data_IF_920065377937
#
_entry.id   IF_920065377937
#
_cell.length_a   1.000
_cell.length_b   1.000
_cell.length_c   1.000
_cell.angle_alpha   90.00
_cell.angle_beta   90.00
_cell.angle_gamma   90.00
#
_symmetry.space_group_name_H-M   'P 1'
#
loop_
_entity.id
_entity.type
_entity.pdbx_description
1 polymer ?
#
# COMPACT_ATOMS: atom_id res chain seq x y z
N UNK A 1 -18.20 -5.68 -17.11
CA UNK A 1 -18.19 -4.47 -18.37
C UNK A 1 -18.41 -4.24 -19.61
N UNK A 2 -18.85 -3.28 -21.01
CA UNK A 2 -18.45 -3.95 -22.09
C UNK A 2 -17.33 -3.34 -22.56
N UNK A 3 -16.04 -3.84 -23.19
CA UNK A 3 -15.18 -2.83 -23.40
C UNK A 3 -15.28 -1.57 -24.37
N UNK A 4 -16.80 -1.45 -24.81
CA UNK A 4 -17.10 -0.12 -25.79
C UNK A 4 -17.18 0.84 -24.57
N UNK A 5 -18.10 0.88 -23.08
CA UNK A 5 -17.93 1.20 -21.86
C UNK A 5 -16.64 1.86 -21.03
N UNK A 6 -15.64 1.51 -21.92
CA UNK A 6 -14.29 1.66 -21.49
C UNK A 6 -13.17 2.64 -21.84
N UNK A 7 -12.76 3.80 -21.51
CA UNK A 7 -11.74 4.30 -22.12
C UNK A 7 -10.67 3.81 -22.80
N UNK A 8 -10.22 4.07 -23.94
CA UNK A 8 -9.49 3.30 -25.15
C UNK A 8 -7.81 3.82 -24.45
N UNK A 9 -8.04 4.68 -23.87
CA UNK A 9 -6.75 5.47 -23.01
C UNK A 9 -6.99 6.21 -22.20
N UNK A 10 -6.10 6.34 -20.70
CA UNK A 10 -6.55 7.13 -19.53
C UNK A 10 -4.96 8.13 -19.23
N UNK A 11 -5.01 9.22 -19.56
CA UNK A 11 -4.39 10.44 -19.77
C UNK A 11 -3.91 10.92 -18.30
N UNK A 12 -3.07 11.57 -17.92
CA UNK A 12 -3.18 12.46 -16.62
C UNK A 12 -1.98 12.14 -15.87
N UNK A 13 -1.54 12.40 -14.47
CA UNK A 13 0.01 12.27 -13.86
C UNK A 13 0.06 10.69 -13.33
N UNK A 14 -1.09 10.24 -13.32
CA UNK A 14 -0.85 8.91 -12.66
C UNK A 14 -0.99 8.03 -13.63
N UNK A 15 -0.80 8.20 -15.14
CA UNK A 15 -0.14 7.23 -16.29
C UNK A 15 1.01 7.45 -16.83
N UNK A 16 2.18 7.68 -15.69
CA UNK A 16 3.79 7.35 -16.01
C UNK A 16 3.97 6.00 -16.16
N UNK A 17 5.78 6.15 -16.80
CA UNK A 17 6.20 4.75 -17.29
C UNK A 17 7.42 4.97 -16.69
N UNK A 18 8.21 4.06 -16.26
CA UNK A 18 9.97 4.62 -15.55
C UNK A 18 10.23 5.54 -16.28
N UNK A 19 10.32 5.89 -17.74
CA UNK A 19 11.22 7.20 -18.43
C UNK A 19 10.83 8.34 -17.69
N UNK A 20 9.38 8.54 -17.54
CA UNK A 20 9.21 9.89 -17.06
C UNK A 20 9.04 9.72 -14.99
N UNK A 21 9.53 9.11 -14.89
CA UNK A 21 9.92 8.98 -13.35
C UNK A 21 11.61 8.81 -13.12
N UNK A 22 12.73 8.58 -14.25
CA UNK A 22 13.98 8.60 -14.04
C UNK A 22 14.71 9.91 -13.27
N UNK A 23 13.81 10.81 -13.10
CA UNK A 23 14.54 11.87 -12.37
C UNK A 23 14.07 11.68 -11.20
N UNK A 24 14.57 11.83 -9.96
CA UNK A 24 14.23 10.90 -8.94
C UNK A 24 14.08 12.28 -7.84
N UNK A 25 13.89 14.34 -8.24
CA UNK A 25 12.95 14.99 -7.98
C UNK A 25 11.39 14.51 -7.78
N UNK A 26 11.15 13.72 -8.55
CA UNK A 26 9.62 13.76 -9.12
C UNK A 26 9.16 13.09 -8.12
N UNK A 27 9.82 11.81 -7.28
CA UNK A 27 9.38 10.97 -6.23
C UNK A 27 9.85 11.23 -4.74
N UNK A 28 11.84 11.19 -4.85
CA UNK A 28 12.40 11.63 -3.89
C UNK A 28 12.38 13.16 -3.18
N UNK A 29 11.88 13.34 -2.00
CA UNK A 29 12.89 14.45 -1.22
C UNK A 29 13.03 13.97 0.10
N UNK A 30 13.30 15.42 0.36
CA UNK A 30 14.19 15.04 2.18
C UNK A 30 13.18 16.09 3.52
N UNK A 31 13.62 15.67 4.17
CA UNK A 31 13.55 16.45 5.21
C UNK A 31 14.44 17.44 5.66
N UNK A 32 14.40 18.75 5.78
CA UNK A 32 14.94 19.52 6.47
C UNK A 32 15.47 19.71 7.57
N UNK A 33 16.54 19.62 8.56
CA UNK A 33 16.67 20.06 9.47
C UNK A 33 15.78 20.68 10.91
N UNK A 34 15.25 21.63 10.31
CA UNK A 34 14.18 22.30 10.83
C UNK A 34 12.84 21.54 11.03
N UNK A 35 12.62 20.52 9.80
CA UNK A 35 11.44 19.91 9.59
C UNK A 35 11.69 18.25 10.50
N UNK A 36 12.82 18.10 10.88
CA UNK A 36 13.12 16.60 11.45
C UNK A 36 13.04 17.27 13.34
N UNK A 37 13.45 18.78 13.64
CA UNK A 37 13.41 19.46 14.91
C UNK A 37 12.08 19.08 15.47
N UNK A 38 11.00 19.96 14.24
CA UNK A 38 9.67 20.26 14.93
C UNK A 38 9.01 18.41 14.60
N UNK A 39 9.37 17.99 13.96
CA UNK A 39 8.67 16.13 13.98
C UNK A 39 9.39 15.54 15.66
N UNK A 40 10.24 15.63 15.68
CA UNK A 40 10.87 14.95 17.05
C UNK A 40 10.16 15.87 18.35
N UNK A 41 10.06 17.26 18.37
CA UNK A 41 9.42 18.23 19.68
C UNK A 41 8.14 17.69 19.70
N UNK A 42 7.42 17.45 18.20
CA UNK A 42 5.73 16.81 18.44
C UNK A 42 5.93 15.71 19.20
N UNK A 43 7.15 14.72 18.68
CA UNK A 43 6.97 13.38 19.06
C UNK A 43 7.05 13.09 20.82
N UNK A 44 8.44 14.14 21.02
CA UNK A 44 8.02 14.59 22.62
C UNK A 44 7.29 15.02 23.54
N UNK A 45 6.19 15.97 22.98
CA UNK A 45 4.94 16.20 23.60
C UNK A 45 4.08 15.23 23.44
N UNK A 46 3.96 14.46 22.87
CA UNK A 46 2.59 13.43 22.22
C UNK A 46 3.21 12.38 23.78
N UNK A 47 4.60 11.78 23.67
CA UNK A 47 5.10 10.65 24.23
C UNK A 47 4.63 11.11 26.04
N UNK A 48 5.12 12.21 26.02
CA UNK A 48 4.76 12.97 27.28
C UNK A 48 3.31 12.86 28.18
N UNK A 49 2.36 12.97 27.22
CA UNK A 49 0.79 12.63 27.15
C UNK A 49 0.61 11.15 27.57
N UNK A 50 1.44 10.40 27.85
CA UNK A 50 1.62 8.84 27.67
C UNK A 50 0.16 7.98 27.44
N UNK A 51 0.09 8.75 26.17
CA UNK A 51 -1.02 7.87 25.36
C UNK A 51 -0.28 6.60 24.80
N UNK A 52 -1.33 5.81 23.70
CA UNK A 52 -0.92 4.85 22.53
C UNK A 52 -0.65 5.63 21.49
N UNK A 53 0.39 4.85 21.02
CA UNK A 53 0.90 5.55 19.60
C UNK A 53 -0.27 5.51 18.43
N UNK A 54 -1.02 4.48 18.48
CA UNK A 54 -2.77 4.29 17.74
C UNK A 54 -3.72 5.69 18.12
N UNK A 55 -3.48 5.83 18.64
CA UNK A 55 -4.57 7.21 19.03
C UNK A 55 -4.15 8.40 19.24
N UNK A 56 -3.00 8.60 18.16
CA UNK A 56 -2.30 10.09 17.63
C UNK A 56 -3.46 10.38 16.38
N UNK A 57 -3.80 11.33 16.63
CA UNK A 57 -4.56 12.45 16.01
C UNK A 57 -3.72 13.72 15.51
N UNK A 58 -3.81 14.50 14.11
CA UNK A 58 -3.47 15.45 13.85
C UNK A 58 -3.17 16.99 14.78
N UNK A 59 -4.69 16.66 15.74
CA UNK A 59 -4.94 17.65 16.36
C UNK A 59 -3.54 17.68 17.73
N UNK A 60 -3.10 16.19 18.13
CA UNK A 60 -2.88 15.93 19.29
C UNK A 60 -0.96 15.72 18.63
N UNK A 61 -0.81 16.17 17.33
CA UNK A 61 0.67 16.15 16.93
C UNK A 61 0.59 17.15 16.01
N UNK A 62 0.80 18.88 16.77
CA UNK A 62 0.70 19.39 15.74
C UNK A 62 2.00 19.69 14.88
N UNK A 63 1.97 20.02 13.78
CA UNK A 63 2.93 20.33 12.92
C UNK A 63 2.81 21.58 12.05
N UNK A 64 3.08 22.76 12.94
CA UNK A 64 2.32 23.95 12.34
C UNK A 64 3.38 24.55 10.64
N UNK A 65 4.13 23.84 10.78
CA UNK A 65 5.87 24.32 9.83
C UNK A 65 5.25 23.23 8.60
N UNK A 66 5.22 22.51 8.96
CA UNK A 66 5.15 21.06 7.74
C UNK A 66 3.82 20.55 7.17
N UNK A 67 3.02 21.15 8.03
CA UNK A 67 1.29 21.18 7.14
C UNK A 67 1.18 21.39 6.06
N UNK A 68 1.77 22.29 5.79
CA UNK A 68 1.68 22.83 4.36
C UNK A 68 1.96 21.72 3.50
N UNK A 69 3.31 21.51 3.47
CA UNK A 69 3.92 20.23 3.01
C UNK A 69 3.22 19.13 2.79
N UNK A 70 2.86 18.45 4.01
CA UNK A 70 1.48 17.29 4.25
C UNK A 70 0.68 17.66 3.21
N UNK A 71 -0.02 18.70 3.20
CA UNK A 71 -1.17 18.81 2.26
C UNK A 71 -0.82 18.49 0.83
N UNK A 72 0.30 18.98 0.72
CA UNK A 72 0.52 19.14 -0.80
C UNK A 72 1.08 17.68 -1.41
N UNK A 73 1.59 17.21 -0.15
CA UNK A 73 1.39 15.48 -0.79
C UNK A 73 0.53 14.54 -0.52
N UNK A 74 -0.17 15.07 0.40
CA UNK A 74 -1.58 14.42 -0.03
C UNK A 74 -2.48 14.64 -1.73
N UNK A 75 -2.20 15.81 -1.79
CA UNK A 75 -2.46 16.38 -3.16
C UNK A 75 -1.71 15.28 -4.45
N UNK A 76 -0.11 15.10 -4.00
CA UNK A 76 0.28 14.81 -5.24
C UNK A 76 0.34 13.44 -5.01
N UNK A 77 -0.29 12.54 -3.77
CA UNK A 77 -0.60 11.33 -4.00
C UNK A 77 -1.66 11.11 -4.46
N UNK A 78 -2.70 12.15 -4.29
CA UNK A 78 -4.13 11.59 -5.00
C UNK A 78 -4.08 12.23 -6.54
N UNK A 79 -3.96 13.03 -7.11
CA UNK A 79 -3.39 13.84 -7.99
C UNK A 79 -2.72 13.72 -8.86
N UNK A 80 -1.61 13.99 -8.08
CA UNK A 80 -0.17 13.82 -8.55
C UNK A 80 0.02 12.27 -9.74
N UNK A 81 1.23 12.13 -9.22
CA UNK A 81 1.67 10.49 -9.83
C UNK A 81 1.61 9.46 -9.04
N UNK A 82 1.04 10.13 -7.91
CA UNK A 82 0.61 8.62 -6.67
C UNK A 82 1.46 8.53 -5.83
N UNK A 83 3.00 8.86 -5.84
CA UNK A 83 4.09 8.47 -5.03
C UNK A 83 5.32 9.46 -4.31
N UNK A 84 5.62 9.29 -3.21
CA UNK A 84 6.58 10.08 -2.69
C UNK A 84 7.51 9.12 -1.78
N UNK A 85 8.87 9.52 -1.84
CA UNK A 85 9.75 8.93 -0.55
C UNK A 85 10.33 10.62 0.60
N UNK A 86 10.13 10.14 1.48
CA UNK A 86 10.74 11.81 2.39
C UNK A 86 12.19 11.30 2.97
N UNK A 87 13.23 11.34 2.48
CA UNK A 87 14.65 10.25 3.34
C UNK A 87 14.73 11.94 4.25
N UNK A 88 16.03 11.30 5.61
CA UNK A 88 16.85 11.69 6.05
C UNK A 88 16.16 11.72 7.54
N UNK A 89 14.88 11.08 7.95
CA UNK A 89 15.26 11.18 9.57
C UNK A 89 16.17 10.39 10.02
N UNK A 90 16.64 11.19 11.36
CA UNK A 90 17.98 9.96 11.73
C UNK A 90 16.98 9.04 12.78
N UNK A 91 17.12 8.06 12.36
CA UNK A 91 16.50 6.74 12.66
C UNK A 91 17.93 6.22 13.93
N UNK A 92 18.92 6.49 14.17
CA UNK A 92 19.92 5.70 14.80
C UNK A 92 19.88 6.69 15.97
N UNK A 93 19.64 8.14 15.98
CA UNK A 93 19.69 8.82 16.86
C UNK A 93 17.96 8.98 17.80
N UNK A 94 17.08 8.02 17.46
CA UNK A 94 16.12 8.22 17.85
C UNK A 94 15.63 6.43 18.30
N UNK A 95 14.46 6.71 19.48
CA UNK A 95 13.91 5.38 19.86
C UNK A 95 12.92 4.54 19.10
N UNK A 96 12.43 3.30 19.10
CA UNK A 96 11.41 2.99 18.18
C UNK A 96 10.46 3.49 18.18
N UNK A 97 10.04 3.76 19.86
CA UNK A 97 8.58 3.90 20.19
C UNK A 97 8.76 5.56 19.36
N UNK A 98 9.67 6.26 19.15
CA UNK A 98 9.67 8.07 19.16
C UNK A 98 9.52 7.60 17.28
N UNK A 99 10.13 6.84 16.70
CA UNK A 99 10.14 6.81 15.33
C UNK A 99 8.75 6.71 15.20
N UNK A 100 7.98 5.83 15.75
CA UNK A 100 6.61 5.01 15.70
C UNK A 100 5.62 6.49 15.62
N UNK A 101 6.01 7.08 16.69
CA UNK A 101 5.53 8.25 17.03
C UNK A 101 5.02 9.47 15.94
N UNK A 102 6.60 9.54 15.29
CA UNK A 102 7.03 10.26 14.29
C UNK A 102 5.94 9.68 13.40
N UNK A 103 6.30 8.52 12.79
CA UNK A 103 5.68 8.05 11.68
C UNK A 103 4.17 8.33 11.33
N UNK A 104 3.49 7.41 12.77
CA UNK A 104 1.78 7.37 12.76
C UNK A 104 1.52 9.17 12.81
N UNK A 105 2.03 10.36 13.60
CA UNK A 105 2.13 11.97 13.59
C UNK A 105 1.97 12.43 12.26
N UNK A 106 2.85 11.87 11.28
CA UNK A 106 2.75 12.15 9.64
C UNK A 106 1.43 11.42 9.44
N UNK A 107 1.52 10.70 9.25
CA UNK A 107 -0.09 9.51 8.89
C UNK A 107 -1.19 10.25 9.14
N UNK A 108 -1.41 10.77 10.42
CA UNK A 108 -2.70 11.74 11.23
C UNK A 108 -2.85 12.86 10.57
N UNK A 109 -1.79 13.23 9.68
CA UNK A 109 -1.73 14.38 9.25
C UNK A 109 -2.09 14.30 7.50
N UNK A 110 -2.27 13.17 6.68
CA UNK A 110 -2.53 12.29 5.81
C UNK A 110 -3.77 11.49 5.40
N UNK A 111 -4.21 10.74 6.64
CA UNK A 111 -5.42 10.47 6.67
C UNK A 111 -5.59 9.42 7.75
N UNK A 112 -7.03 8.92 8.06
CA UNK A 112 -6.72 8.05 9.16
C UNK A 112 -6.63 6.71 9.01
N UNK A 113 -5.89 6.12 9.91
CA UNK A 113 -5.23 4.49 10.26
C UNK A 113 -6.19 3.84 10.00
N UNK A 114 -5.79 2.37 9.38
CA UNK A 114 -6.55 1.72 9.38
C UNK A 114 -5.74 0.18 10.07
N UNK A 115 -7.06 -0.67 10.63
CA UNK A 115 -6.39 -2.03 10.76
C UNK A 115 -5.65 -2.85 9.17
N UNK A 116 -4.34 -3.26 9.74
CA UNK A 116 -3.67 -4.57 8.57
C UNK A 116 -4.42 -5.66 8.99
N UNK A 117 -4.73 -6.47 10.04
CA UNK A 117 -5.09 -7.70 10.47
C UNK A 117 -6.33 -7.45 10.84
N UNK A 118 -6.67 -8.95 11.52
CA UNK A 118 -7.89 -8.88 12.70
C UNK A 118 -7.98 -8.43 13.56
N UNK A 119 -6.45 -8.62 14.21
CA UNK A 119 -5.82 -8.12 15.78
C UNK A 119 -6.37 -6.28 15.99
N UNK A 120 -6.41 -5.54 15.03
CA UNK A 120 -6.53 -4.17 14.38
C UNK A 120 -5.34 -3.37 14.66
N UNK A 121 -4.13 -4.02 14.25
CA UNK A 121 -2.68 -3.11 14.33
C UNK A 121 -2.95 -2.43 13.18
N UNK A 122 -2.93 -1.21 13.67
CA UNK A 122 -2.79 0.01 12.38
C UNK A 122 -1.11 0.31 12.16
N UNK A 123 -0.30 -0.10 13.32
CA UNK A 123 0.79 -0.09 12.69
C UNK A 123 1.05 -1.65 12.49
N UNK A 124 1.88 -1.46 11.28
CA UNK A 124 2.42 -3.15 11.13
C UNK A 124 3.96 -2.98 10.48
N UNK A 125 4.61 -3.99 10.70
CA UNK A 125 5.71 -4.56 10.62
C UNK A 125 6.48 -5.15 9.88
N UNK A 126 7.11 -4.82 9.08
CA UNK A 126 7.99 -5.54 7.67
C UNK A 126 8.81 -5.96 7.59
N UNK A 127 8.60 -7.25 8.23
CA UNK A 127 10.45 -7.91 8.53
C UNK A 127 10.07 -9.95 8.11
N UNK A 128 11.28 -10.19 8.06
CA UNK A 128 11.45 -11.72 7.87
C UNK A 128 11.14 -12.05 9.90
N UNK A 129 10.23 -12.93 10.14
CA UNK A 129 10.36 -13.76 11.65
C UNK A 129 10.36 -15.05 10.79
N UNK A 130 10.89 -15.42 9.76
CA UNK A 130 11.05 -16.86 9.69
C UNK A 130 9.92 -17.31 9.46
N UNK A 131 8.78 -17.26 8.86
CA UNK A 131 7.18 -17.90 8.86
C UNK A 131 7.70 -18.51 7.12
N UNK A 132 6.66 -19.26 7.14
CA UNK A 132 7.09 -20.58 6.07
C UNK A 132 5.80 -19.92 4.73
N UNK A 133 7.14 -19.50 4.00
CA UNK A 133 6.00 -18.98 2.43
C UNK A 133 4.89 -19.84 1.82
N UNK A 134 5.27 -21.23 2.02
CA UNK A 134 4.24 -22.41 1.69
C UNK A 134 3.13 -22.55 2.29
N UNK A 135 2.82 -21.77 3.83
CA UNK A 135 2.06 -21.95 4.28
C UNK A 135 0.55 -20.82 3.90
N UNK A 136 -0.45 -21.36 3.16
CA UNK A 136 -1.49 -20.33 2.62
C UNK A 136 -1.66 -19.20 3.38
N UNK A 137 -1.66 -19.44 5.29
CA UNK A 137 -2.27 -18.52 5.79
C UNK A 137 -1.02 -17.45 6.27
N UNK A 138 0.10 -17.58 5.50
CA UNK A 138 1.32 -16.99 5.87
C UNK A 138 1.41 -15.51 4.98
N UNK A 139 1.87 -14.57 5.79
CA UNK A 139 1.51 -13.41 4.86
C UNK A 139 2.95 -13.20 4.27
N UNK A 140 3.22 -12.31 3.16
CA UNK A 140 4.34 -12.87 2.39
C UNK A 140 5.75 -11.41 2.86
N UNK A 141 4.88 -10.67 3.25
CA UNK A 141 5.79 -9.19 4.33
C UNK A 141 6.57 -9.81 5.67
N UNK A 142 5.89 -10.94 5.66
CA UNK A 142 6.49 -11.66 7.08
C UNK A 142 8.06 -12.73 6.88
N UNK A 143 8.18 -12.67 5.42
CA UNK A 143 9.43 -13.43 4.83
C UNK A 143 10.36 -13.11 4.16
N UNK A 144 11.26 -13.43 3.86
CA UNK A 144 12.31 -12.87 2.89
C UNK A 144 12.07 -12.90 1.18
N UNK A 145 11.15 -14.19 1.34
CA UNK A 145 10.37 -14.15 -0.78
C UNK A 145 10.05 -13.06 -1.00
N UNK A 146 10.07 -12.39 -1.97
CA UNK A 146 9.85 -11.95 -3.52
C UNK A 146 8.06 -11.36 -2.99
N UNK A 147 8.04 -10.02 -2.28
CA UNK A 147 6.48 -9.60 -2.77
C UNK A 147 5.80 -9.15 -3.93
N UNK A 148 5.93 -9.90 -4.30
CA UNK A 148 5.36 -9.17 -5.99
C UNK A 148 4.24 -8.53 -6.18
N UNK A 149 3.87 -7.49 -7.23
CA UNK A 149 3.11 -6.35 -7.76
C UNK A 149 1.65 -6.89 -7.42
N UNK A 150 1.30 -5.97 -6.23
CA UNK A 150 0.06 -6.25 -5.33
C UNK A 150 -0.34 -4.55 -5.17
N UNK A 151 -1.74 -4.33 -4.73
CA UNK A 151 -2.03 -3.82 -3.78
C UNK A 151 -2.42 -4.92 -2.24
N UNK A 152 -2.66 -3.33 -1.50
CA UNK A 152 -3.36 -3.36 0.41
C UNK A 152 -4.84 -2.70 0.26
N UNK A 153 -5.16 -3.12 0.99
CA UNK A 153 -6.76 -2.57 1.37
C UNK A 153 -6.88 -1.13 1.93
N UNK A 154 -6.46 -0.19 1.24
CA UNK A 154 -6.39 0.97 1.88
C UNK A 154 -6.14 1.70 0.49
N UNK A 155 -6.01 3.61 1.10
CA UNK A 155 -6.38 4.49 -0.15
C UNK A 155 -4.77 5.00 -0.14
N UNK A 156 -3.78 4.70 0.41
CA UNK A 156 -2.41 5.01 1.03
C UNK A 156 -2.00 4.22 1.64
N UNK A 157 -0.42 3.86 1.42
CA UNK A 157 0.25 2.59 1.57
C UNK A 157 1.62 3.73 2.13
N UNK A 158 1.82 3.67 3.44
CA UNK A 158 2.66 4.18 4.01
C UNK A 158 4.15 3.30 4.41
N UNK A 159 5.46 3.66 4.26
CA UNK A 159 6.43 2.87 4.73
C UNK A 159 7.34 3.37 5.39
N UNK A 160 7.59 3.20 6.55
CA UNK A 160 9.29 3.93 7.20
C UNK A 160 9.92 2.96 7.46
N UNK A 161 11.09 3.22 6.83
CA UNK A 161 12.30 2.29 6.78
C UNK A 161 13.00 2.28 8.16
N UNK A 162 13.09 1.18 8.86
CA UNK A 162 13.60 1.41 10.50
C UNK A 162 15.35 0.82 10.51
N UNK A 163 15.40 -0.20 9.14
CA UNK A 163 16.74 -1.45 8.78
C UNK A 163 16.48 -1.67 7.47
N UNK A 164 17.76 -1.55 6.86
CA UNK A 164 17.46 -2.38 5.09
C UNK A 164 17.98 -3.75 5.13
N UNK A 165 17.33 -4.65 4.35
CA UNK A 165 18.43 -5.83 4.64
C UNK A 165 19.86 -5.80 3.95
N UNK A 166 20.76 -6.74 3.96
CA UNK A 166 22.47 -6.72 3.41
C UNK A 166 22.09 -7.06 2.31
N UNK A 167 21.06 -7.17 1.47
CA UNK A 167 21.27 -7.18 -0.54
C UNK A 167 19.57 -7.26 -0.57
N UNK A 168 19.13 -6.69 -1.69
CA UNK A 168 18.09 -6.82 -1.86
C UNK A 168 16.74 -5.78 -1.00
N UNK A 169 15.87 -6.49 -1.22
CA UNK A 169 14.60 -5.92 -0.11
C UNK A 169 14.18 -4.57 -0.97
N UNK A 170 14.47 -3.85 -2.12
CA UNK A 170 14.58 -2.96 -2.90
C UNK A 170 12.78 -3.01 -2.71
N UNK A 171 12.29 -1.83 -3.08
CA UNK A 171 10.82 -1.54 -3.29
C UNK A 171 10.78 -1.27 -5.38
N UNK A 172 9.61 -2.18 -5.62
CA UNK A 172 9.19 -0.97 -7.18
C UNK A 172 7.71 -1.37 -7.22
N UNK A 173 7.55 0.31 -7.86
CA UNK A 173 6.06 0.25 -7.83
C UNK A 173 5.93 0.94 -9.88
N UNK A 174 4.93 0.59 -9.65
CA UNK A 174 4.07 0.63 -11.27
C UNK A 174 2.59 0.75 -11.40
N UNK A 175 2.56 1.81 -12.53
CA UNK A 175 0.82 2.30 -12.48
C UNK A 175 0.24 1.63 -13.30
N UNK A 176 -0.55 0.94 -12.81
CA UNK A 176 -1.58 0.31 -12.47
C UNK A 176 -2.53 1.17 -13.78
N UNK A 177 -2.59 2.63 -13.94
CA UNK A 177 -3.12 2.70 -15.52
C UNK A 177 -2.64 3.01 -17.10
N UNK A 178 -1.12 3.26 -16.40
CA UNK A 178 -0.15 2.59 -17.48
C UNK A 178 -0.16 1.16 -18.40
N UNK A 179 -0.52 -0.02 -17.23
CA UNK A 179 -0.86 -1.21 -17.72
C UNK A 179 -1.70 -0.99 -18.08
N UNK A 180 -3.32 -0.66 -17.55
CA UNK A 180 -4.74 -0.70 -18.12
C UNK A 180 -4.65 0.16 -19.82
N UNK A 181 -3.12 1.25 -20.25
CA UNK A 181 -2.97 1.77 -21.40
C UNK A 181 -2.64 0.93 -22.26
N UNK A 182 -1.57 0.25 -21.93
CA UNK A 182 -0.93 -1.07 -22.43
C UNK A 182 -2.17 -2.15 -23.35
N UNK A 183 -2.54 -2.74 -21.89
CA UNK A 183 -3.75 -3.80 -22.38
C UNK A 183 -4.36 -3.57 -23.39
N UNK A 184 -4.72 -2.27 -22.85
CA UNK A 184 -6.23 -1.59 -23.99
C UNK A 184 -5.72 -1.66 -25.13
N UNK A 185 -4.37 -0.86 -25.73
CA UNK A 185 -3.56 -1.03 -27.26
C UNK A 185 -3.50 -2.52 -27.31
N UNK A 186 -2.75 -3.14 -27.16
CA UNK A 186 -2.44 -4.42 -27.28
C UNK A 186 -3.69 -5.72 -27.90
N UNK A 187 -3.81 -5.80 -26.46
CA UNK A 187 -5.14 -6.93 -26.20
C UNK A 187 -6.49 -6.23 -24.86
N UNK A 188 -7.28 -5.42 -26.19
CA UNK A 188 -8.50 -5.24 -25.18
C UNK A 188 -9.31 -6.03 -24.65
N UNK A 189 -9.32 -7.08 -25.18
CA UNK A 189 -10.03 -8.70 -25.16
C UNK A 189 -9.68 -8.85 -23.79
N UNK A 190 -8.56 -9.01 -24.04
CA UNK A 190 -8.27 -9.65 -22.46
C UNK A 190 -8.29 -8.27 -21.10
N UNK A 191 -8.08 -7.42 -21.28
CA UNK A 191 -8.42 -5.80 -20.21
C UNK A 191 -9.23 -6.05 -19.97
N UNK A 192 -10.78 -6.14 -20.46
CA UNK A 192 -11.69 -6.33 -20.28
C UNK A 192 -12.29 -7.12 -19.05
N UNK A 193 -11.69 -8.57 -19.24
CA UNK A 193 -11.66 -9.71 -18.41
C UNK A 193 -11.59 -9.32 -17.27
N UNK A 194 -10.49 -8.16 -17.08
CA UNK A 194 -9.96 -8.06 -15.51
C UNK A 194 -11.34 -6.95 -14.88
N UNK A 195 -12.01 -6.29 -15.41
CA UNK A 195 -13.31 -5.70 -15.27
C UNK A 195 -14.65 -6.74 -14.52
N UNK A 196 -14.12 -8.34 -14.68
CA UNK A 196 -14.95 -9.30 -13.91
C UNK A 196 -14.93 -9.55 -12.94
N UNK A 197 -15.95 -9.71 -12.34
CA UNK A 197 -16.21 -10.54 -10.47
C UNK A 197 -14.66 -11.65 -9.81
N UNK A 198 -13.74 -11.30 -10.31
CA UNK A 198 -12.44 -12.36 -9.73
C UNK A 198 -12.63 -12.17 -8.64
N UNK A 199 -12.61 -13.82 -8.02
CA UNK A 199 -12.40 -14.01 -6.51
C UNK A 199 -11.05 -13.65 -5.77
N UNK A 200 -11.00 -13.20 -5.14
CA UNK A 200 -9.75 -13.08 -4.15
C UNK A 200 -9.86 -13.75 -3.15
N UNK A 201 -8.91 -14.71 -2.28
CA UNK A 201 -9.10 -15.24 -0.58
C UNK A 201 -8.67 -14.47 -0.04
N UNK A 202 -9.55 -14.53 0.98
CA UNK A 202 -9.36 -13.26 2.23
C UNK A 202 -8.45 -14.22 3.32
N UNK A 203 -7.98 -14.83 3.11
CA UNK A 203 -6.61 -16.06 3.60
C UNK A 203 -6.65 -16.01 5.28
N UNK A 204 -8.31 -16.33 5.66
CA UNK A 204 -8.67 -16.28 7.32
C UNK A 204 -9.30 -15.39 7.63
N UNK A 205 -9.13 -14.28 7.48
CA UNK A 205 -9.48 -13.24 8.25
C UNK A 205 -10.93 -12.76 6.76
N UNK A 206 -12.19 -13.53 7.74
CA UNK A 206 -13.70 -13.47 7.16
C UNK A 206 -13.75 -13.03 8.39
N UNK A 207 -15.12 -11.64 7.86
CA UNK A 207 -16.11 -11.33 8.60
C UNK A 207 -16.65 -12.32 8.90
N UNK A 208 -18.00 -12.06 9.99
CA UNK A 208 -19.07 -12.69 10.05
C UNK A 208 -20.19 -13.02 9.06
N UNK A 209 -20.54 -13.94 8.70
CA UNK A 209 -21.72 -13.67 7.62
C UNK A 209 -21.28 -13.97 5.85
N UNK A 210 -19.77 -13.69 5.87
CA UNK A 210 -19.43 -13.63 5.00
C UNK A 210 -18.56 -14.70 3.77
N UNK A 211 -18.30 -14.68 2.99
CA UNK A 211 -17.59 -15.63 2.07
C UNK A 211 -16.05 -15.84 2.56
N UNK A 212 -15.33 -17.31 2.67
CA UNK A 212 -13.81 -16.93 2.27
C UNK A 212 -12.80 -16.41 1.27
N UNK A 213 -13.73 -15.70 0.17
CA UNK A 213 -13.73 -15.16 -0.65
C UNK A 213 -14.48 -13.99 -1.07
N UNK A 214 -13.70 -12.56 -2.14
CA UNK A 214 -14.55 -11.74 -2.35
C UNK A 214 -14.20 -11.66 -3.76
N UNK A 215 -15.15 -10.82 -4.30
CA UNK A 215 -15.62 -10.93 -6.00
C UNK A 215 -15.15 -9.12 -6.21
N UNK A 216 -13.84 -8.63 -5.92
CA UNK A 216 -13.90 -7.23 -6.54
C UNK A 216 -12.90 -7.74 -7.71
N UNK A 217 -13.67 -7.13 -8.69
CA UNK A 217 -12.54 -7.04 -10.09
C UNK A 217 -10.80 -6.10 -9.63
N UNK A 218 -10.53 -7.01 -10.62
CA UNK A 218 -8.46 -6.28 -10.82
C UNK A 218 -8.70 -4.59 -10.82
N UNK A 219 -9.59 -4.54 -12.04
CA UNK A 219 -9.84 -3.02 -12.24
C UNK A 219 -11.41 -2.76 -12.29
N UNK A 220 -11.23 -1.60 -12.10
CA UNK A 220 -12.45 -0.62 -11.71
C UNK A 220 -12.61 0.82 -12.26
N UNK A 221 -13.72 0.56 -13.19
CA UNK A 221 -14.06 1.76 -13.77
C UNK A 221 -15.21 2.66 -13.06
N UNK A 222 -15.39 3.68 -12.51
CA UNK A 222 -15.94 4.46 -11.80
C UNK A 222 -15.85 5.41 -11.75
N UNK A 223 -17.08 6.06 -12.01
CA UNK A 223 -16.82 8.06 -11.91
C UNK A 223 -16.06 8.49 -12.23
N UNK A 224 -15.41 8.16 -13.33
CA UNK A 224 -14.10 8.78 -14.72
C UNK A 224 -12.93 8.68 -13.56
N UNK A 225 -12.76 7.49 -12.39
CA UNK A 225 -11.31 7.00 -12.03
C UNK A 225 -11.22 5.26 -12.69
N UNK A 226 -9.85 5.05 -12.76
CA UNK A 226 -9.69 3.98 -12.57
C UNK A 226 -8.94 3.30 -11.45
N UNK A 227 -9.59 2.68 -10.79
CA UNK A 227 -9.41 2.07 -9.72
C UNK A 227 -8.40 0.14 -9.84
N UNK A 228 -7.41 -0.25 -9.00
CA UNK A 228 -6.83 -0.98 -9.36
C UNK A 228 -7.43 -1.86 -8.19
N UNK A 229 -7.18 -3.34 -7.76
CA UNK A 229 -7.14 -4.04 -6.69
C UNK A 229 -6.76 -5.12 -6.81
N UNK A 230 -5.73 -5.66 -6.27
CA UNK A 230 -4.67 -6.91 -6.98
C UNK A 230 -4.05 -7.31 -5.96
N UNK A 231 -4.26 -8.60 -5.84
CA UNK A 231 -3.05 -9.87 -5.50
C UNK A 231 -3.57 -11.32 -5.87
N UNK A 232 -2.39 -11.34 -6.70
CA UNK A 232 -2.13 -12.85 -7.76
C UNK A 232 -2.30 -13.65 -6.77
N UNK A 233 -1.81 -14.08 -5.99
CA UNK A 233 -0.73 -15.17 -5.05
C UNK A 233 -2.84 -15.44 -4.55
N UNK A 234 -3.76 -14.29 -3.81
CA UNK A 234 -5.08 -14.81 -3.63
C UNK A 234 -5.80 -15.06 -4.53
N UNK A 235 -6.07 -14.17 -5.70
CA UNK A 235 -6.54 -15.01 -7.05
C UNK A 235 -6.92 -16.09 -7.22
N UNK A 236 -5.41 -16.48 -7.19
CA UNK A 236 -4.99 -17.94 -7.57
C UNK A 236 -5.61 -18.81 -6.17
N UNK A 237 -5.45 -18.99 -5.04
CA UNK A 237 -5.72 -19.26 -3.83
C UNK A 237 -7.17 -19.12 -3.64
N UNK A 238 -8.21 -18.11 -4.06
CA UNK A 238 -9.37 -18.60 -4.19
C UNK A 238 -10.15 -19.76 -5.31
N UNK A 239 -9.24 -19.86 -6.09
CA UNK A 239 -9.58 -21.25 -6.95
C UNK A 239 -10.07 -22.48 -6.07
N UNK A 240 -9.40 -22.66 -5.19
CA UNK A 240 -10.17 -23.83 -4.54
C UNK A 240 -11.50 -23.93 -3.23
N UNK A 241 -11.63 -22.62 -3.63
CA UNK A 241 -13.53 -22.39 -2.84
C UNK A 241 -14.26 -23.06 -4.37
N UNK A 242 -14.82 -24.13 -3.94
CA UNK A 242 -16.11 -24.19 -4.69
C UNK A 242 -17.41 -23.51 -5.30
N UNK A 243 -17.64 -22.54 -4.56
CA UNK A 243 -18.54 -21.34 -4.77
C UNK A 243 -18.01 -19.75 -5.65
N UNK A 244 -16.46 -20.03 -5.40
CA UNK A 244 -15.86 -18.96 -6.18
C UNK A 244 -15.91 -18.79 -7.65
N UNK A 245 -15.62 -17.53 -8.32
CA UNK A 245 -15.59 -17.13 -9.39
C UNK A 245 -14.64 -18.15 -10.05
N UNK A 246 -14.93 -18.88 -10.93
CA UNK A 246 -14.20 -20.12 -11.58
C UNK A 246 -13.59 -19.00 -13.17
N UNK A 247 -11.92 -18.88 -13.11
CA UNK A 247 -11.28 -18.13 -14.10
C UNK A 247 -11.03 -19.12 -15.72
N UNK A 248 -11.66 -18.46 -16.30
CA UNK A 248 -11.59 -19.30 -17.61
C UNK A 248 -10.30 -19.62 -18.23
N UNK A 249 -9.57 -19.73 -18.82
CA UNK A 249 -7.84 -19.86 -19.50
C UNK A 249 -7.69 -18.32 -20.35
N UNK A 250 -8.53 -17.46 -20.69
CA UNK A 250 -8.64 -16.17 -21.06
C UNK A 250 -8.48 -14.92 -19.71
N UNK A 251 -9.30 -15.64 -18.75
CA UNK A 251 -8.53 -14.97 -17.57
C UNK A 251 -7.60 -15.08 -16.90
N UNK A 252 -6.58 -16.39 -17.19
CA UNK A 252 -5.55 -16.41 -16.79
C UNK A 252 -4.33 -15.64 -17.27
N UNK A 253 -5.02 -15.86 -18.45
CA UNK A 253 -3.83 -15.31 -19.81
C UNK A 253 -4.33 -13.55 -19.31
N UNK A 254 -5.22 -13.34 -19.47
CA UNK A 254 -5.38 -11.62 -18.57
C UNK A 254 -4.02 -11.20 -17.24
N UNK A 255 -4.67 -12.60 -16.39
CA UNK A 255 -4.07 -12.44 -15.56
C UNK A 255 -2.33 -11.89 -15.50
N UNK A 256 -1.98 -13.14 -16.38
CA UNK A 256 0.07 -12.96 -16.70
C UNK A 256 0.52 -11.56 -17.73
N UNK A 257 -1.26 -11.85 -18.38
CA UNK A 257 -0.48 -10.45 -19.28
C UNK A 257 0.07 -8.91 -18.26
N UNK A 258 -1.08 -8.80 -17.17
CA UNK A 258 -1.31 -7.85 -16.26
C UNK A 258 -0.04 -7.79 -15.42
N UNK A 259 0.35 -8.76 -15.01
CA UNK A 259 2.33 -9.21 -14.28
C UNK A 259 3.14 -8.91 -15.41
N UNK A 260 2.76 -9.80 -16.65
CA UNK A 260 4.46 -9.02 -17.04
C UNK A 260 4.51 -7.64 -17.28
N UNK A 261 3.32 -6.93 -18.08
CA UNK A 261 3.67 -5.54 -17.73
C UNK A 261 3.76 -5.01 -16.38
N UNK A 262 3.37 -5.02 -15.20
CA UNK A 262 3.72 -4.96 -14.50
C UNK A 262 5.42 -4.96 -13.99
N UNK A 263 6.04 -6.33 -14.45
CA UNK A 263 7.63 -6.56 -14.27
C UNK A 263 8.23 -6.27 -15.40
N UNK A 264 7.47 -5.13 -16.35
CA UNK A 264 7.91 -4.46 -17.51
C UNK A 264 9.04 -3.84 -17.01
N UNK A 265 10.32 -3.27 -17.18
CA UNK A 265 11.59 -2.71 -16.80
C UNK A 265 10.94 -0.93 -17.38
N UNK A 266 10.70 -0.75 -18.61
CA UNK A 266 10.24 0.07 -18.85
C UNK A 266 8.77 1.01 -18.53
N UNK A 267 7.93 0.39 -17.60
CA UNK A 267 7.45 0.79 -17.01
C UNK A 267 7.23 0.48 -15.49
N UNK A 268 8.40 -0.07 -14.81
CA UNK A 268 8.04 -0.04 -13.21
C UNK A 268 9.55 1.04 -12.98
N UNK A 269 9.48 1.79 -11.63
CA UNK A 269 10.34 2.12 -10.61
C UNK A 269 10.94 1.26 -10.27
N UNK A 270 12.18 1.20 -9.36
CA UNK A 270 12.88 0.66 -8.70
C UNK A 270 13.49 1.47 -7.41
N UNK A 271 13.38 1.54 -6.40
CA UNK A 271 14.10 2.19 -5.53
C UNK A 271 14.65 1.09 -4.20
N UNK A 272 15.83 1.74 -3.43
CA UNK A 272 16.27 1.75 -2.04
C UNK A 272 15.57 2.69 -0.92
N UNK A 273 14.78 1.65 0.30
CA UNK A 273 14.51 3.04 0.98
C UNK A 273 15.87 2.45 1.97
N UNK A 274 16.16 3.64 2.38
CA UNK A 274 17.87 3.28 3.59
C UNK A 274 16.89 3.82 4.52
N UNK A 275 17.49 3.56 6.08
CA UNK A 275 16.93 3.68 7.83
C UNK A 275 16.81 5.35 7.59
N UNK A 276 15.38 5.38 8.22
CA UNK A 276 14.65 6.63 7.80
C UNK A 276 14.11 7.30 6.71
N UNK A 277 14.08 6.88 5.51
CA UNK A 277 13.04 6.92 4.54
C UNK A 277 11.73 6.81 4.74
N UNK A 278 11.01 7.41 4.56
CA UNK A 278 9.17 7.31 4.72
C UNK A 278 8.62 7.30 2.99
N UNK A 279 8.20 6.23 2.67
CA UNK A 279 7.64 5.93 1.52
C UNK A 279 5.99 6.61 1.52
N UNK A 280 5.43 6.83 0.81
CA UNK A 280 4.13 6.91 0.87
C UNK A 280 3.60 6.77 -1.04
N UNK A 281 2.37 5.44 -0.96
CA UNK A 281 1.93 4.82 -2.69
C UNK A 281 0.78 4.92 -2.51
N UNK A 282 0.07 5.93 -3.35
CA UNK A 282 -1.44 5.76 -3.49
C UNK A 282 -2.10 4.54 -4.16
N UNK A 283 -2.80 3.70 -3.62
CA UNK A 283 -2.68 2.46 -3.68
C UNK A 283 -3.87 2.15 -4.59
N UNK A 284 -4.41 2.97 -5.04
CA UNK A 284 -5.65 2.92 -5.85
C UNK A 284 -5.41 3.02 -7.78
N UNK A 285 -4.27 3.64 -7.82
CA UNK A 285 -3.56 3.70 -9.05
C UNK A 285 -2.07 3.13 -9.46
N UNK A 286 -1.34 2.69 -7.82
CA UNK A 286 -0.17 2.01 -8.05
C UNK A 286 -0.01 0.39 -7.56
N UNK A 287 0.53 -0.08 -8.11
CA UNK A 287 0.86 -0.93 -7.27
C UNK A 287 2.11 -1.33 -7.47
N UNK A 288 2.80 -1.83 -5.82
CA UNK A 288 4.10 -1.90 -5.16
C UNK A 288 4.59 -3.45 -5.10
N UNK A 289 5.92 -3.66 -5.26
CA UNK A 289 6.42 -5.15 -5.08
C UNK A 289 7.52 -4.95 -4.12
N UNK A 290 7.83 -5.58 -3.37
CA UNK A 290 9.56 -5.87 -3.10
C UNK A 290 10.47 -7.28 -3.31
N UNK A 291 11.08 -6.76 -3.30
CA UNK A 291 12.16 -7.73 -4.18
C UNK A 291 12.33 -8.85 -3.36
N UNK A 292 12.94 -9.99 -3.34
CA UNK A 292 13.78 -10.97 -2.49
C UNK A 292 14.93 -10.48 -1.95
N UNK A 293 15.12 -10.82 -0.58
CA UNK A 293 16.44 -10.51 -0.01
C UNK A 293 17.24 -11.30 0.97
N UNK A 294 18.50 -11.20 1.02
CA UNK A 294 19.01 -11.31 2.09
C UNK A 294 19.16 -10.59 3.43
N UNK A 295 18.89 -11.05 4.74
CA UNK A 295 18.85 -10.33 5.98
C UNK A 295 20.90 -10.39 6.44
N UNK A 296 20.63 -9.43 7.25
CA UNK A 296 22.05 -9.57 8.18
C UNK A 296 22.09 -10.85 9.24
N UNK A 297 23.35 -11.36 9.26
CA UNK A 297 23.27 -12.93 10.13
C UNK A 297 22.91 -12.35 11.71
N UNK A 298 23.62 -10.94 12.06
CA UNK A 298 22.96 -10.26 13.16
C UNK A 298 21.58 -10.58 13.33
N UNK A 299 21.19 -10.30 14.15
CA UNK A 299 19.37 -10.41 14.40
C UNK A 299 19.32 -8.90 14.54
N UNK A 300 19.74 -7.94 15.11
CA UNK A 300 19.42 -6.38 15.61
C UNK A 300 19.90 -5.62 14.20
N UNK A 301 20.24 -6.35 13.33
CA UNK A 301 20.62 -5.33 12.23
C UNK A 301 19.51 -5.81 10.99
N UNK A 302 18.61 -6.79 10.75
CA UNK A 302 17.82 -7.20 10.02
C UNK A 302 17.07 -6.50 10.01
N UNK A 303 16.49 -6.63 8.03
CA UNK A 303 15.67 -5.67 7.77
C UNK A 303 14.20 -5.88 9.00
N UNK A 304 13.93 -4.84 8.92
CA UNK A 304 12.49 -3.96 9.37
C UNK A 304 12.20 -2.35 8.75
N UNK A 305 10.81 -2.72 8.36
CA UNK A 305 9.96 -1.27 8.15
C UNK A 305 8.85 -1.15 9.03
N UNK A 306 8.58 -0.14 9.16
CA UNK A 306 6.61 0.29 9.54
C UNK A 306 5.81 0.27 8.46
N UNK A 307 4.86 -0.27 8.60
CA UNK A 307 3.98 0.03 7.64
C UNK A 307 2.77 0.61 8.65
N UNK A 308 2.00 2.13 7.73
CA UNK A 308 0.79 2.38 7.56
C UNK A 308 -0.35 2.04 7.01
N UNK A 309 -1.42 1.99 7.03
CA UNK A 309 -2.50 1.69 5.91
C UNK A 309 -3.43 3.06 6.06
N UNK A 310 -3.54 3.49 5.46
CA UNK A 310 -4.25 5.18 5.65
C UNK A 310 -5.57 5.30 4.62
N UNK A 311 -6.73 5.27 5.18
CA UNK A 311 -7.85 6.42 4.81
C UNK A 311 -7.89 7.71 4.13
N UNK A 312 -7.97 8.23 3.18
CA UNK A 312 -7.49 9.74 2.63
C UNK A 312 -8.54 10.57 2.69
N UNK A 313 -8.65 11.70 3.39
CA UNK A 313 -9.94 12.84 2.67
C UNK A 313 -9.73 13.55 1.75
N UNK A 314 -10.91 13.42 0.93
CA UNK A 314 -10.67 14.25 -0.58
C UNK A 314 -10.43 13.24 -1.57
N UNK A 315 -10.47 11.78 -0.99
CA UNK A 315 -10.04 10.74 -2.07
C UNK A 315 -11.18 10.33 -3.23
N UNK A 316 -10.90 9.68 -4.26
CA UNK A 316 -11.87 9.04 -5.54
C UNK A 316 -12.93 8.19 -4.59
N UNK A 317 -14.52 8.42 -4.95
CA UNK A 317 -15.74 7.59 -4.90
C UNK A 317 -14.85 5.90 -5.90
N UNK A 318 -15.38 4.89 -4.30
CA UNK A 318 -15.06 4.24 -4.98
C UNK A 318 -16.49 3.12 -5.28
N UNK A 319 -16.64 1.82 -6.16
CA UNK A 319 -17.82 1.22 -6.37
C UNK A 319 -18.54 0.42 -5.26
N UNK A 320 -19.60 0.18 -5.14
CA UNK A 320 -20.28 -0.95 -3.88
C UNK A 320 -20.01 -2.30 -3.70
N UNK A 321 -18.85 -2.61 -5.04
CA UNK A 321 -18.50 -4.25 -4.58
C UNK A 321 -17.21 -3.95 -3.29
N UNK A 322 -16.40 -2.64 -3.72
CA UNK A 322 -15.51 -2.37 -2.38
C UNK A 322 -15.73 -2.93 -1.11
N UNK A 323 -17.48 -2.72 -0.82
CA UNK A 323 -17.93 -2.94 0.51
C UNK A 323 -17.52 -4.40 1.14
N UNK A 324 -17.14 -5.21 0.08
CA UNK A 324 -16.93 -6.43 0.24
C UNK A 324 -15.55 -7.09 1.56
N UNK A 325 -14.93 -5.68 0.82
CA UNK A 325 -13.18 -5.91 1.57
C UNK A 325 -13.36 -4.66 2.46
N UNK A 326 -13.47 -3.15 2.28
CA UNK A 326 -13.29 -2.04 3.00
C UNK A 326 -14.98 -1.85 4.23
N UNK A 327 -15.41 -2.91 4.61
CA UNK A 327 -16.77 -2.63 4.74
C UNK A 327 -17.31 -1.52 4.63
N UNK A 328 -17.09 -0.17 5.03
CA UNK A 328 -17.31 1.30 4.45
C UNK A 328 -16.90 1.50 2.96
N UNK A 329 -17.08 2.55 2.07
CA UNK A 329 -16.45 3.27 1.07
C UNK A 329 -16.66 4.71 0.85
N UNK A 330 -17.44 5.01 2.51
CA UNK A 330 -16.78 6.25 2.88
C UNK A 330 -15.47 7.03 2.65
N UNK A 331 -15.66 8.17 1.95
CA UNK A 331 -14.20 8.51 1.62
C UNK A 331 -13.65 8.90 3.21
N UNK A 332 -12.56 8.86 3.83
CA UNK A 332 -11.94 9.40 4.70
C UNK A 332 -12.08 8.43 5.85
N UNK A 333 -12.88 7.55 5.47
CA UNK A 333 -13.10 6.26 6.56
C UNK A 333 -13.88 4.93 5.85
N UNK A 334 -12.32 4.20 5.16
CA UNK A 334 -12.69 3.00 4.58
C UNK A 334 -11.49 2.60 4.55
N UNK A 335 -11.28 1.28 4.19
CA UNK A 335 -10.20 0.40 3.98
C UNK A 335 -9.72 -0.50 5.12
N UNK A 336 -8.82 -1.62 5.31
CA UNK A 336 -8.42 -1.94 6.59
C UNK A 336 -9.17 -3.30 6.67
N UNK A 337 -8.89 -4.04 7.90
CA UNK A 337 -9.03 -5.28 8.14
C UNK A 337 -10.12 -5.23 9.31
N UNK A 338 -11.29 -5.41 9.23
CA UNK A 338 -12.00 -5.12 10.08
C UNK A 338 -13.25 -6.72 10.59
N UNK A 339 -12.80 -7.11 11.90
CA UNK A 339 -13.82 -7.88 12.62
C UNK A 339 -14.57 -7.76 13.90
N UNK A 340 -15.32 -8.23 14.22
CA UNK A 340 -16.11 -8.20 15.30
C UNK A 340 -15.24 -8.07 16.50
N UNK A 341 -13.90 -8.62 16.80
CA UNK A 341 -13.11 -8.57 17.49
C UNK A 341 -12.00 -7.62 17.53
N UNK A 342 -11.53 -6.95 16.16
CA UNK A 342 -10.93 -5.85 16.40
C UNK A 342 -11.00 -4.54 16.90
N UNK A 343 -9.87 -4.51 17.72
CA UNK A 343 -9.48 -3.24 18.26
C UNK A 343 -8.25 -2.36 17.75
N UNK A 344 -8.62 -1.62 17.52
CA UNK A 344 -7.02 -0.64 17.06
C UNK A 344 -5.95 -0.26 17.78
N UNK A 345 -5.05 -0.80 17.76
CA UNK A 345 -3.29 -0.66 18.60
C UNK A 345 -2.46 -0.23 17.78
N UNK A 346 -1.44 0.26 17.72
CA UNK A 346 0.13 0.09 17.70
C UNK A 346 0.94 -0.40 18.53
N UNK A 347 1.12 -1.61 18.39
CA UNK A 347 2.17 -2.55 18.50
C UNK A 347 3.29 -2.30 17.81
N UNK A 348 4.28 -1.47 19.28
CA UNK A 348 5.93 -2.00 18.97
C UNK A 348 6.87 -3.07 19.07
N UNK A 349 6.38 -3.87 19.01
CA UNK A 349 7.03 -5.65 19.20
C UNK A 349 5.82 -6.38 18.22
N UNK A 350 6.54 -7.43 18.41
CA UNK A 350 5.80 -8.23 17.55
C UNK A 350 5.61 -9.67 18.04
#
# INVERSE_FOLDING_TARGET
MRIEDLPTRIDGPQAWVAADMADPSKWLSSWSGAEIAELRAAAGTYLALGRDVGEITAEAFPLPTIAARLDALAQKLLHGNGVEAIRGLPIDDITLKEAATIFCGVGAHLGSARSQNAAGHILGHVRDVGADAKNPNTRIYQTSERQSFHTDSADVVGLLCLKDAKEGGDSLLVSAVSIYNRMMAERPDLAALLFDPIATDRRGEVPEGMDPWMNIPVLNWHKGHLTVFYQRQYIDAAQRFEGAFRLTEAHVEALDMFDALANDPDLHIRMRLEPGDMQFVYNHAQLHDRTGFTDWPNPERRRHLMRLWLSMPGDRPLPDVFKERYGSIEIGNRGGIITKHTKLQAPLTL
#
